data_IF_727437233530
#
_entry.id   IF_727437233530
#
_cell.length_a   1.000
_cell.length_b   1.000
_cell.length_c   1.000
_cell.angle_alpha   90.00
_cell.angle_beta   90.00
_cell.angle_gamma   90.00
#
_symmetry.space_group_name_H-M   'P 1'
#
loop_
_entity.id
_entity.type
_entity.pdbx_description
1 polymer ?
#
# COMPACT_ATOMS: atom_id res chain seq x y z
N UNK A 1 0.73 -16.81 -29.64
CA UNK A 1 -0.62 -17.32 -29.10
C UNK A 1 -1.72 -16.10 -29.20
N UNK A 2 -2.42 -16.06 -29.93
CA UNK A 2 -3.40 -14.34 -29.29
C UNK A 2 -3.74 -14.66 -27.86
N UNK A 3 -3.78 -13.54 -27.14
CA UNK A 3 -3.95 -14.02 -25.78
C UNK A 3 -5.10 -13.88 -25.81
N UNK A 4 -6.59 -14.06 -25.30
CA UNK A 4 -7.95 -13.31 -25.56
C UNK A 4 -7.60 -12.37 -24.63
N UNK A 5 -8.81 -11.47 -24.52
CA UNK A 5 -9.22 -10.07 -23.58
C UNK A 5 -9.49 -10.90 -22.24
N UNK A 6 -8.80 -10.60 -21.02
CA UNK A 6 -8.91 -11.46 -19.88
C UNK A 6 -10.23 -10.95 -19.54
N UNK A 7 -11.54 -11.83 -19.22
CA UNK A 7 -12.00 -11.63 -18.30
C UNK A 7 -12.39 -11.25 -16.58
N UNK A 8 -11.55 -11.83 -16.00
CA UNK A 8 -11.34 -12.12 -14.95
C UNK A 8 -9.67 -12.31 -14.14
N UNK A 9 -8.94 -11.20 -14.04
CA UNK A 9 -7.31 -10.94 -13.60
C UNK A 9 -7.46 -11.19 -11.74
N UNK A 10 -6.45 -11.71 -11.57
CA UNK A 10 -5.98 -11.96 -10.10
C UNK A 10 -4.55 -11.24 -10.26
N UNK A 11 -4.57 -10.34 -9.00
CA UNK A 11 -3.16 -9.50 -8.63
C UNK A 11 -3.19 -10.24 -6.86
N UNK A 12 -1.99 -10.75 -6.49
CA UNK A 12 -1.89 -11.32 -5.35
C UNK A 12 -0.33 -10.48 -5.18
N UNK A 13 -0.77 -9.64 -4.02
CA UNK A 13 0.33 -9.05 -3.21
C UNK A 13 0.18 -8.85 -1.52
N UNK A 14 1.57 -10.27 -1.02
CA UNK A 14 1.37 -10.59 0.56
C UNK A 14 2.42 -9.30 0.74
N UNK A 15 2.44 -8.68 1.02
CA UNK A 15 3.39 -7.22 1.71
C UNK A 15 2.83 -6.69 2.77
N UNK A 16 3.12 -4.88 2.73
CA UNK A 16 3.50 -4.37 3.54
C UNK A 16 2.59 -3.15 2.51
N UNK A 17 2.08 -2.23 3.76
CA UNK A 17 1.18 -1.30 3.46
C UNK A 17 1.71 -0.79 1.85
N UNK A 18 2.23 0.29 1.84
CA UNK A 18 3.56 0.76 0.93
C UNK A 18 3.52 0.04 -0.28
N UNK A 19 4.16 -1.02 0.20
CA UNK A 19 4.33 -2.37 -1.14
C UNK A 19 3.04 -2.56 -1.85
N UNK A 20 1.49 -2.84 -0.86
CA UNK A 20 0.54 -2.85 -1.78
C UNK A 20 0.06 -1.56 -2.33
N UNK A 21 0.01 -0.47 -1.42
CA UNK A 21 -0.49 0.99 -2.31
C UNK A 21 0.42 0.74 -3.42
N UNK A 22 1.95 0.33 -3.75
CA UNK A 22 2.24 0.92 -4.92
C UNK A 22 2.43 -0.25 -6.05
N UNK A 23 1.73 -0.98 -5.91
CA UNK A 23 0.63 -2.53 -6.37
C UNK A 23 -0.36 -1.59 -7.56
N UNK A 24 -1.29 -0.83 -7.00
CA UNK A 24 -2.16 0.10 -8.03
C UNK A 24 -2.20 0.29 -9.02
N UNK A 25 -0.80 0.61 -9.74
CA UNK A 25 -0.81 1.12 -10.88
C UNK A 25 -0.72 -0.11 -11.95
N UNK A 26 -1.11 -0.96 -11.15
CA UNK A 26 -0.79 -2.87 -12.17
C UNK A 26 -2.31 -2.66 -12.49
N UNK A 27 -3.09 -2.31 -11.85
CA UNK A 27 -4.79 -2.47 -11.40
C UNK A 27 -5.15 -1.16 -12.49
N UNK A 28 -4.32 -0.35 -12.73
CA UNK A 28 -4.78 0.95 -13.71
C UNK A 28 -4.30 0.77 -14.94
N UNK A 29 -2.94 -0.21 -15.29
CA UNK A 29 -2.68 -0.12 -16.69
C UNK A 29 -3.85 -1.54 -16.74
N UNK A 30 -4.24 -2.32 -16.26
CA UNK A 30 -5.13 -3.70 -17.17
C UNK A 30 -6.38 -3.18 -16.98
N UNK A 31 -7.08 -2.05 -16.49
CA UNK A 31 -8.31 -1.34 -16.97
C UNK A 31 -7.84 -0.72 -17.66
N UNK A 32 -7.14 -0.06 -17.83
CA UNK A 32 -6.47 1.47 -19.23
C UNK A 32 -6.97 0.07 -20.59
N UNK A 33 -5.88 -0.98 -20.86
CA UNK A 33 -6.30 -1.81 -21.95
C UNK A 33 -7.33 -3.18 -21.58
N UNK A 34 -7.97 -3.03 -20.77
CA UNK A 34 -9.07 -4.47 -20.80
C UNK A 34 -10.35 -3.48 -19.57
N UNK A 35 -10.75 -2.41 -19.89
CA UNK A 35 -12.00 -1.67 -19.32
C UNK A 35 -13.32 -2.40 -18.47
N UNK A 36 -13.55 -3.51 -19.43
CA UNK A 36 -14.29 -4.43 -18.88
C UNK A 36 -13.75 -5.65 -18.04
N UNK A 37 -12.33 -6.24 -17.77
CA UNK A 37 -11.95 -6.78 -16.83
C UNK A 37 -12.31 -6.73 -15.65
N UNK A 38 -12.80 -7.60 -14.58
CA UNK A 38 -12.82 -8.08 -13.10
C UNK A 38 -11.30 -8.15 -12.64
N UNK A 39 -10.88 -7.14 -12.12
CA UNK A 39 -9.60 -6.95 -11.32
C UNK A 39 -9.44 -7.11 -9.83
N UNK A 40 -9.34 -8.51 -9.50
CA UNK A 40 -9.15 -8.70 -7.90
C UNK A 40 -8.10 -8.82 -6.90
N UNK A 41 -8.16 -8.42 -6.19
CA UNK A 41 -6.61 -8.24 -5.19
C UNK A 41 -6.60 -9.46 -3.95
N UNK A 42 -5.50 -10.05 -3.79
CA UNK A 42 -5.49 -10.58 -2.92
C UNK A 42 -4.17 -9.98 -1.54
N UNK A 43 -4.56 -9.78 -0.99
CA UNK A 43 -3.82 -8.89 0.44
C UNK A 43 -3.62 -9.50 1.29
N UNK A 44 -2.47 -9.14 2.48
CA UNK A 44 -2.90 -9.19 3.84
C UNK A 44 -4.28 -8.53 4.53
N UNK A 45 -5.27 -9.22 5.43
CA UNK A 45 -5.99 -8.40 5.85
C UNK A 45 -5.86 -6.83 6.32
N UNK A 46 -4.59 -6.85 7.13
CA UNK A 46 -3.97 -5.53 7.92
C UNK A 46 -3.92 -4.66 7.00
N UNK A 47 -3.51 -4.79 5.16
CA UNK A 47 -2.95 -4.42 4.41
C UNK A 47 -4.48 -3.46 3.82
N UNK A 48 -5.72 -3.73 4.00
CA UNK A 48 -6.47 -3.48 2.58
C UNK A 48 -7.60 -2.05 2.98
N UNK A 49 -6.33 -1.16 4.09
CA UNK A 49 -7.25 -0.22 3.80
C UNK A 49 -6.47 1.05 3.08
N UNK A 50 -5.00 0.50 2.75
CA UNK A 50 -4.94 1.23 1.44
C UNK A 50 -5.20 1.34 -0.15
N UNK A 51 -6.18 0.55 -0.25
CA UNK A 51 -6.84 -0.11 -1.78
C UNK A 51 -8.29 -0.47 -1.44
N UNK A 52 -9.17 0.04 -0.54
CA UNK A 52 -10.03 0.06 0.18
C UNK A 52 -10.88 1.70 -0.57
N UNK A 53 -11.81 0.99 -0.95
CA UNK A 53 -12.78 2.14 -2.09
C UNK A 53 -12.22 2.26 -3.46
N UNK A 54 -11.05 1.56 -3.64
CA UNK A 54 -10.67 1.81 -5.67
C UNK A 54 -11.42 0.90 -6.24
N UNK A 55 -12.28 1.71 -6.76
CA UNK A 55 -13.67 1.73 -7.48
C UNK A 55 -12.79 0.54 -8.82
N UNK A 56 -11.90 0.61 -8.96
CA UNK A 56 -11.10 -0.33 -10.18
C UNK A 56 -10.76 -1.77 -10.05
N UNK A 57 -11.02 -2.13 -8.43
CA UNK A 57 -10.90 -3.26 -7.81
C UNK A 57 -12.21 -3.93 -7.79
N UNK A 58 -12.29 -4.92 -8.22
CA UNK A 58 -13.38 -5.64 -8.16
C UNK A 58 -13.89 -6.63 -6.88
N UNK A 59 -12.98 -6.95 -6.43
CA UNK A 59 -12.91 -7.48 -5.07
C UNK A 59 -11.83 -7.93 -4.36
N UNK A 60 -11.86 -7.78 -3.26
CA UNK A 60 -10.62 -8.04 -2.32
C UNK A 60 -10.71 -9.13 -1.40
N UNK A 61 -10.09 -9.79 -1.37
CA UNK A 61 -9.67 -11.32 -0.69
C UNK A 61 -8.54 -10.58 0.14
N UNK A 62 -8.41 -11.65 1.24
CA UNK A 62 -7.14 -11.63 2.41
C UNK A 62 -7.35 -12.62 2.86
N UNK A 63 -5.46 -12.31 3.54
CA UNK A 63 -5.22 -13.43 4.32
C UNK A 63 -5.03 -12.83 5.90
N UNK A 64 -5.24 -13.33 6.72
CA UNK A 64 -5.34 -13.18 7.87
C UNK A 64 -3.67 -13.95 8.46
N UNK A 65 -2.80 -12.92 9.05
CA UNK A 65 -1.94 -13.62 9.99
C UNK A 65 -2.01 -14.11 10.67
N UNK A 66 -3.12 -14.05 11.98
CA UNK A 66 -3.49 -14.30 13.13
C UNK A 66 -4.38 -15.61 12.74
N UNK A 67 -4.80 -16.32 11.51
CA UNK A 67 -4.84 -17.62 11.24
C UNK A 67 -3.70 -18.49 12.15
N UNK A 68 -2.48 -18.35 11.71
CA UNK A 68 -1.62 -19.19 12.18
C UNK A 68 -1.45 -19.44 13.91
N UNK A 69 -2.21 -18.52 14.96
CA UNK A 69 -2.10 -18.39 16.22
C UNK A 69 -3.36 -19.09 16.53
N UNK A 70 -4.39 -19.92 15.94
CA UNK A 70 -5.68 -19.69 16.51
C UNK A 70 -5.52 -21.45 16.38
N UNK A 71 -4.22 -22.12 15.81
CA UNK A 71 -4.03 -23.60 15.89
C UNK A 71 -4.36 -24.05 14.12
N UNK A 72 -3.50 -24.93 13.68
CA UNK A 72 -3.57 -25.74 12.76
C UNK A 72 -4.66 -25.82 12.10
N UNK A 73 -5.99 -26.47 12.79
CA UNK A 73 -7.22 -27.08 12.51
C UNK A 73 -7.75 -25.63 11.73
N UNK A 74 -7.81 -24.55 12.41
CA UNK A 74 -8.17 -23.22 12.35
C UNK A 74 -7.79 -22.86 11.10
N UNK A 75 -6.33 -22.44 11.45
CA UNK A 75 -5.78 -21.66 10.16
C UNK A 75 -5.88 -22.63 8.80
N UNK A 76 -5.88 -24.11 8.51
CA UNK A 76 -6.33 -25.41 7.30
C UNK A 76 -7.94 -24.72 6.62
N UNK A 77 -8.74 -24.31 7.86
CA UNK A 77 -10.15 -24.42 7.76
C UNK A 77 -10.27 -22.95 6.42
N UNK A 78 -9.71 -21.88 6.99
CA UNK A 78 -9.42 -20.61 6.56
C UNK A 78 -8.38 -20.65 5.02
N UNK A 79 -7.07 -21.33 4.95
CA UNK A 79 -6.87 -21.27 4.10
C UNK A 79 -7.61 -22.20 2.89
N UNK A 80 -8.49 -23.45 3.22
CA UNK A 80 -9.55 -24.12 2.14
C UNK A 80 -10.56 -23.55 1.66
N UNK A 81 -11.32 -22.34 2.56
CA UNK A 81 -12.33 -21.29 2.25
C UNK A 81 -11.67 -20.43 1.33
N UNK A 82 -10.71 -20.19 1.54
CA UNK A 82 -9.78 -18.89 0.83
C UNK A 82 -9.92 -19.52 -0.81
N UNK A 83 -9.01 -20.52 -0.76
CA UNK A 83 -9.05 -20.93 -2.16
C UNK A 83 -10.12 -21.66 -2.88
N UNK A 84 -11.32 -22.17 -2.30
CA UNK A 84 -12.23 -22.27 -2.52
C UNK A 84 -12.94 -21.32 -3.83
N UNK A 85 -13.10 -19.64 -2.57
CA UNK A 85 -13.67 -18.66 -3.19
C UNK A 85 -12.52 -18.02 -3.93
N UNK A 86 -11.04 -18.27 -3.92
CA UNK A 86 -10.39 -18.31 -5.78
C UNK A 86 -10.40 -18.84 -6.13
N UNK A 87 -10.86 -20.14 -6.54
CA UNK A 87 -10.69 -20.91 -7.60
C UNK A 87 -12.26 -20.87 -7.86
N UNK A 88 -13.44 -20.48 -7.32
CA UNK A 88 -14.88 -20.16 -8.18
C UNK A 88 -14.55 -18.73 -8.46
N UNK A 89 -13.88 -18.08 -9.01
CA UNK A 89 -13.55 -16.76 -9.74
C UNK A 89 -13.08 -17.03 -10.84
N UNK A 90 -12.68 -18.80 -11.10
CA UNK A 90 -12.45 -18.54 -12.47
C UNK A 90 -11.21 -17.95 -13.43
N UNK A 91 -10.46 -17.17 -12.44
CA UNK A 91 -9.10 -16.24 -12.96
C UNK A 91 -8.76 -16.82 -14.52
N UNK A 92 -8.96 -16.21 -15.33
CA UNK A 92 -7.98 -15.94 -16.77
C UNK A 92 -6.62 -16.00 -16.44
N UNK A 93 -5.63 -15.27 -15.79
CA UNK A 93 -4.79 -14.55 -15.39
C UNK A 93 -4.45 -13.93 -13.99
N UNK A 94 -3.05 -15.39 -13.56
CA UNK A 94 -3.11 -14.48 -12.16
C UNK A 94 -1.56 -13.86 -12.09
N UNK A 95 -1.56 -12.38 -11.33
CA UNK A 95 -0.41 -12.00 -11.63
C UNK A 95 0.41 -12.06 -10.10
N UNK A 96 1.21 -12.55 -9.48
CA UNK A 96 2.26 -12.88 -8.55
C UNK A 96 3.10 -12.10 -8.27
N UNK A 97 3.12 -11.18 -7.75
CA UNK A 97 4.15 -9.62 -7.57
C UNK A 97 4.50 -9.33 -5.97
N UNK A 98 4.68 -11.23 -5.50
CA UNK A 98 5.09 -11.32 -4.05
C UNK A 98 6.18 -12.50 -4.33
N UNK A 99 7.07 -12.44 -3.30
CA UNK A 99 8.41 -13.15 -2.92
C UNK A 99 7.59 -14.27 -2.22
N UNK A 100 6.66 -14.55 -2.19
CA UNK A 100 6.09 -15.67 -1.43
C UNK A 100 5.82 -17.12 -1.73
N UNK A 101 5.84 -18.26 -1.26
CA UNK A 101 5.34 -19.16 -1.53
C UNK A 101 4.07 -19.44 -1.65
N UNK A 102 3.23 -19.01 -0.93
CA UNK A 102 1.76 -19.25 -0.71
C UNK A 102 1.37 -18.60 -2.41
N UNK A 103 1.62 -17.66 -2.45
CA UNK A 103 1.31 -16.19 -3.97
C UNK A 103 1.51 -17.07 -4.90
N UNK A 104 2.49 -17.46 -5.30
CA UNK A 104 3.09 -18.44 -6.25
C UNK A 104 2.11 -20.00 -6.40
N UNK A 105 1.79 -20.56 -5.52
CA UNK A 105 1.08 -21.62 -5.72
C UNK A 105 -0.39 -21.41 -6.08
N UNK A 106 -0.79 -20.41 -5.06
CA UNK A 106 -2.25 -19.80 -5.38
C UNK A 106 -2.27 -19.37 -6.73
N UNK A 107 -1.34 -18.40 -7.17
CA UNK A 107 -1.72 -17.70 -8.73
C UNK A 107 -1.42 -19.45 -9.51
N UNK A 108 -0.53 -20.10 -9.66
CA UNK A 108 -0.44 -21.48 -10.37
C UNK A 108 -1.80 -21.95 -10.65
N UNK A 109 -2.72 -22.04 -9.19
CA UNK A 109 -3.79 -23.24 -8.92
C UNK A 109 -5.44 -22.36 -9.41
N UNK A 110 -5.49 -21.68 -8.79
CA UNK A 110 -6.21 -20.35 -9.24
C UNK A 110 -6.95 -19.83 -10.74
N UNK A 111 -5.86 -20.09 -11.30
CA UNK A 111 -6.19 -19.55 -12.58
C UNK A 111 -5.55 -20.25 -14.28
N UNK A 112 -5.72 -19.97 -15.29
CA UNK A 112 -6.06 -20.31 -16.11
C UNK A 112 -4.06 -20.33 -16.46
N UNK A 113 -3.57 -19.08 -16.53
CA UNK A 113 -2.58 -18.33 -16.73
C UNK A 113 -1.89 -17.71 -15.41
N UNK A 114 -0.54 -18.02 -15.26
CA UNK A 114 0.04 -17.45 -14.01
C UNK A 114 1.12 -16.87 -14.52
N UNK A 115 1.26 -15.40 -13.75
CA UNK A 115 2.67 -14.41 -14.29
C UNK A 115 3.39 -14.48 -12.81
N UNK A 116 4.77 -14.12 -12.76
CA UNK A 116 5.42 -13.58 -11.81
C UNK A 116 6.39 -12.72 -12.01
N UNK A 117 7.32 -12.39 -11.25
CA UNK A 117 8.61 -12.15 -11.77
C UNK A 117 9.59 -12.93 -10.58
N UNK A 118 10.55 -13.08 -11.70
CA UNK A 118 11.68 -14.17 -10.93
C UNK A 118 12.64 -13.34 -9.56
N UNK A 119 12.91 -13.63 -8.68
CA UNK A 119 13.08 -13.31 -7.37
C UNK A 119 14.48 -14.28 -7.46
N UNK A 120 15.72 -13.08 -7.07
CA UNK A 120 16.90 -14.17 -6.86
C UNK A 120 16.90 -14.65 -5.77
N UNK A 121 15.92 -14.25 -4.58
CA UNK A 121 16.16 -15.38 -3.43
C UNK A 121 15.71 -16.67 -3.51
N UNK A 122 14.82 -16.75 -4.45
CA UNK A 122 13.73 -17.83 -4.54
C UNK A 122 14.20 -18.54 -5.99
N UNK A 123 14.42 -18.05 -7.21
CA UNK A 123 14.75 -18.56 -8.48
C UNK A 123 15.49 -19.76 -8.50
N UNK A 124 14.48 -20.62 -8.13
CA UNK A 124 14.84 -21.95 -8.21
C UNK A 124 13.63 -22.80 -8.93
N UNK A 125 14.08 -24.28 -9.72
CA UNK A 125 12.63 -24.94 -10.48
C UNK A 125 11.60 -25.01 -9.83
N UNK A 126 11.44 -25.10 -8.71
CA UNK A 126 10.38 -25.06 -7.95
C UNK A 126 9.24 -23.81 -8.59
N UNK A 127 10.20 -22.85 -8.28
CA UNK A 127 9.48 -21.03 -8.23
C UNK A 127 9.46 -21.39 -9.69
N UNK A 128 10.06 -21.40 -10.39
CA UNK A 128 10.27 -21.36 -12.10
C UNK A 128 8.93 -22.46 -12.79
N UNK A 129 8.46 -23.40 -11.62
CA UNK A 129 7.20 -24.36 -12.71
C UNK A 129 6.32 -23.77 -11.97
N UNK A 130 5.90 -22.91 -10.38
CA UNK A 130 5.03 -21.78 -10.34
C UNK A 130 4.12 -21.03 -11.12
N UNK A 131 4.71 -20.69 -12.21
CA UNK A 131 4.48 -19.52 -13.35
C UNK A 131 4.79 -19.88 -14.54
N UNK A 132 3.73 -19.79 -15.34
CA UNK A 132 3.51 -20.41 -16.82
C UNK A 132 3.89 -18.84 -17.81
N UNK A 133 4.14 -17.79 -16.94
CA UNK A 133 5.53 -16.53 -17.47
C UNK A 133 5.86 -15.86 -16.12
N UNK A 134 7.56 -16.03 -16.29
CA UNK A 134 8.35 -15.60 -15.27
C UNK A 134 9.43 -14.10 -16.07
N UNK A 135 8.82 -12.97 -15.49
CA UNK A 135 9.59 -12.28 -16.11
C UNK A 135 10.77 -11.60 -14.95
N UNK A 136 12.20 -11.46 -16.04
CA UNK A 136 13.21 -11.04 -15.01
C UNK A 136 13.22 -10.03 -13.76
N UNK A 137 13.57 -10.31 -13.00
CA UNK A 137 13.40 -9.34 -12.28
C UNK A 137 14.27 -7.81 -12.35
N UNK A 138 13.63 -6.89 -12.11
CA UNK A 138 14.26 -5.36 -12.45
C UNK A 138 15.41 -5.16 -11.88
N UNK A 139 16.40 -4.76 -12.24
CA UNK A 139 17.04 -3.98 -11.38
C UNK A 139 17.27 -2.90 -10.08
N UNK A 140 17.75 -2.84 -8.97
CA UNK A 140 17.34 -1.44 -8.09
C UNK A 140 17.80 -0.42 -8.53
N UNK A 141 18.41 0.11 -9.49
CA UNK A 141 17.84 1.39 -10.12
C UNK A 141 16.38 1.74 -10.51
N UNK A 142 15.65 0.79 -10.94
CA UNK A 142 14.04 0.88 -11.64
C UNK A 142 13.38 0.98 -9.66
N UNK A 143 11.90 2.01 -9.85
CA UNK A 143 10.88 2.27 -9.44
C UNK A 143 10.23 1.00 -9.19
N UNK A 144 9.92 0.38 -7.16
CA UNK A 144 9.21 -0.74 -6.98
C UNK A 144 7.74 -0.73 -8.09
N UNK A 145 7.22 0.35 -8.37
CA UNK A 145 6.04 0.76 -9.45
C UNK A 145 6.30 0.54 -10.78
N UNK A 146 7.44 0.48 -11.27
CA UNK A 146 8.02 0.05 -12.90
C UNK A 146 8.02 -1.64 -12.46
N UNK A 147 8.81 -1.90 -11.31
CA UNK A 147 9.04 -3.64 -10.94
C UNK A 147 7.80 -4.61 -10.74
N UNK A 148 6.37 -3.79 -10.26
CA UNK A 148 5.36 -4.63 -10.05
C UNK A 148 5.08 -4.48 -11.47
N UNK A 149 5.02 -3.29 -12.56
CA UNK A 149 4.44 -3.95 -13.51
C UNK A 149 4.69 -4.26 -14.45
N UNK A 150 6.03 -4.89 -14.64
CA UNK A 150 6.77 -5.47 -15.46
C UNK A 150 6.24 -6.70 -15.44
N UNK A 151 5.83 -7.56 -14.57
CA UNK A 151 4.69 -8.75 -14.25
C UNK A 151 3.60 -8.71 -15.66
N UNK A 152 3.37 -7.50 -16.02
CA UNK A 152 2.11 -7.50 -17.06
C UNK A 152 2.76 -7.48 -18.32
N UNK A 153 3.87 -8.09 -18.56
CA UNK A 153 5.06 -8.00 -19.86
C UNK A 153 4.27 -9.35 -20.87
N UNK A 154 3.68 -10.52 -20.48
CA UNK A 154 2.63 -11.40 -21.03
C UNK A 154 1.37 -11.00 -21.84
N UNK A 155 1.00 -10.06 -21.63
CA UNK A 155 0.00 -8.76 -22.54
C UNK A 155 0.38 -7.97 -22.98
N UNK A 156 1.25 -7.56 -23.00
CA UNK A 156 1.65 -6.35 -23.94
C UNK A 156 1.00 -5.59 -24.09
N UNK A 157 1.10 -4.71 -23.04
CA UNK A 157 0.15 -3.05 -22.51
C UNK A 157 1.19 -2.43 -23.71
N UNK A 158 0.20 -1.40 -23.83
CA UNK A 158 0.54 0.12 -24.68
C UNK A 158 1.47 0.74 -23.47
N UNK A 159 2.80 1.17 -24.61
CA UNK A 159 3.86 1.78 -24.16
C UNK A 159 3.63 2.84 -23.56
N UNK A 160 2.55 3.79 -23.44
CA UNK A 160 1.90 4.46 -22.20
C UNK A 160 0.61 4.44 -22.01
N UNK A 161 0.56 4.08 -20.32
CA UNK A 161 -0.96 3.91 -19.48
C UNK A 161 -0.17 5.01 -18.20
N UNK A 162 -1.28 5.50 -17.73
CA UNK A 162 -1.43 6.27 -16.93
C UNK A 162 -0.66 5.28 -15.42
N UNK A 163 0.22 5.24 -14.79
CA UNK A 163 1.13 4.65 -14.08
C UNK A 163 0.67 5.64 -12.40
N UNK A 164 -0.41 5.50 -11.98
CA UNK A 164 -0.86 6.37 -10.80
C UNK A 164 -0.80 5.65 -9.47
N UNK A 165 -0.07 5.74 -8.71
CA UNK A 165 -0.40 5.31 -7.40
C UNK A 165 -1.72 6.17 -6.42
N UNK A 166 -2.64 4.73 -6.44
CA UNK A 166 -4.21 5.63 -6.04
C UNK A 166 -4.12 5.03 -4.61
N UNK A 167 -4.94 6.29 -3.72
CA UNK A 167 -5.62 5.62 -2.48
C UNK A 167 -6.63 6.56 -2.31
N UNK A 168 -7.84 6.12 -2.75
CA UNK A 168 -9.01 6.60 -2.29
C UNK A 168 -9.75 7.46 -0.87
N UNK A 169 -9.75 8.54 -0.88
CA UNK A 169 -9.81 9.16 0.08
C UNK A 169 -11.53 9.30 0.62
N UNK A 170 -12.09 8.79 1.33
CA UNK A 170 -13.55 8.95 1.45
C UNK A 170 -13.98 10.83 1.71
N UNK A 171 -15.33 11.00 1.64
CA UNK A 171 -15.80 12.22 2.68
C UNK A 171 -15.67 11.91 3.92
N UNK A 172 -15.93 11.03 4.55
CA UNK A 172 -16.02 10.79 6.30
C UNK A 172 -14.24 10.75 6.79
N UNK A 173 -13.45 10.66 5.66
CA UNK A 173 -11.96 10.17 6.40
C UNK A 173 -11.58 12.25 5.95
N UNK A 174 -11.50 12.59 5.21
CA UNK A 174 -11.94 14.00 5.49
C UNK A 174 -12.35 14.84 6.24
N UNK A 175 -13.78 14.36 6.63
CA UNK A 175 -14.30 15.17 7.77
C UNK A 175 -13.73 15.16 9.37
N UNK A 176 -13.66 13.32 9.61
CA UNK A 176 -13.21 13.03 10.64
C UNK A 176 -11.42 13.99 10.94
N UNK A 177 -10.84 14.03 10.15
CA UNK A 177 -9.37 14.86 9.84
C UNK A 177 -9.89 16.33 10.45
N UNK A 178 -10.75 16.66 9.49
CA UNK A 178 -11.20 18.50 9.90
C UNK A 178 -11.61 18.54 11.21
N UNK A 179 -12.22 17.46 12.11
CA UNK A 179 -12.70 17.74 12.68
C UNK A 179 -12.11 17.57 14.12
N UNK A 180 -10.80 16.41 13.69
CA UNK A 180 -9.41 16.27 14.44
C UNK A 180 -8.46 17.72 14.54
N UNK A 181 -8.60 18.75 13.84
CA UNK A 181 -7.84 19.42 13.58
C UNK A 181 -8.58 20.97 14.09
N UNK A 182 -9.40 20.93 13.71
CA UNK A 182 -10.61 22.23 14.75
C UNK A 182 -10.90 21.70 15.62
N UNK A 183 -11.08 20.55 16.80
CA UNK A 183 -10.70 20.98 17.92
C UNK A 183 -9.33 20.81 18.59
N UNK A 184 -8.74 21.40 17.96
CA UNK A 184 -7.36 22.32 18.48
C UNK A 184 -7.14 23.51 17.89
N UNK A 185 -8.44 24.23 17.36
CA UNK A 185 -8.52 25.58 17.22
C UNK A 185 -8.04 25.84 15.43
N UNK A 186 -7.56 24.73 14.68
CA UNK A 186 -7.38 25.31 13.16
C UNK A 186 -8.60 25.71 12.55
N UNK A 187 -8.68 26.80 11.83
CA UNK A 187 -9.89 27.41 11.26
C UNK A 187 -9.68 27.37 9.31
N UNK A 188 -9.08 26.45 8.65
CA UNK A 188 -8.60 25.96 7.69
C UNK A 188 -7.19 26.76 7.23
N UNK A 189 -6.94 27.29 7.66
CA UNK A 189 -5.13 27.63 7.51
C UNK A 189 -4.16 26.46 6.88
N UNK A 190 -3.85 26.91 5.82
CA UNK A 190 -2.46 26.44 5.18
C UNK A 190 -1.61 25.75 6.17
N UNK A 191 -1.14 24.23 6.09
CA UNK A 191 -0.26 23.40 6.91
C UNK A 191 0.48 22.79 5.95
N UNK A 192 1.71 22.57 6.22
CA UNK A 192 3.21 21.84 5.79
C UNK A 192 2.64 20.20 6.96
N UNK A 193 2.40 19.50 6.32
CA UNK A 193 2.68 18.32 7.34
C UNK A 193 3.60 17.33 7.22
N UNK A 194 4.04 16.94 8.46
CA UNK A 194 5.37 16.28 8.95
C UNK A 194 5.12 15.04 9.51
N UNK A 195 6.04 14.02 8.77
CA UNK A 195 5.62 12.82 9.63
C UNK A 195 7.20 12.02 10.04
N UNK A 196 7.59 12.16 10.98
CA UNK A 196 9.04 11.72 11.34
C UNK A 196 9.26 10.40 11.83
N UNK A 197 8.59 9.99 11.98
CA UNK A 197 8.67 8.50 12.59
C UNK A 197 8.64 7.37 11.10
N UNK A 198 9.25 6.49 11.24
CA UNK A 198 9.11 5.16 10.01
C UNK A 198 9.41 3.95 11.16
N UNK A 199 8.67 2.83 10.58
CA UNK A 199 8.82 1.46 11.10
C UNK A 199 10.58 1.00 11.69
N UNK A 200 11.05 1.33 10.82
CA UNK A 200 12.12 1.10 10.80
C UNK A 200 13.25 2.29 11.44
N UNK A 201 13.91 3.13 12.89
CA UNK A 201 14.29 3.41 13.18
C UNK A 201 15.69 4.10 12.68
N UNK A 202 16.14 3.49 12.05
CA UNK A 202 17.52 3.41 11.64
C UNK A 202 17.25 4.45 9.83
N UNK A 203 15.61 4.69 10.19
CA UNK A 203 15.71 5.46 8.47
C UNK A 203 14.89 6.78 8.77
N UNK A 204 14.90 6.99 10.38
CA UNK A 204 14.54 8.48 11.17
C UNK A 204 15.37 9.50 11.02
N UNK A 205 15.59 10.75 10.74
CA UNK A 205 16.19 11.29 11.12
C UNK A 205 16.02 11.58 12.98
N UNK A 206 17.29 11.83 13.15
CA UNK A 206 17.64 12.59 14.83
C UNK A 206 16.30 13.41 14.98
N UNK A 207 16.06 13.54 16.40
CA UNK A 207 14.95 14.47 17.09
C UNK A 207 15.25 16.01 17.01
N UNK A 208 16.70 16.01 17.30
CA UNK A 208 17.08 17.45 17.37
C UNK A 208 17.19 17.54 15.43
N UNK A 209 16.89 17.19 14.47
CA UNK A 209 17.22 17.74 13.41
C UNK A 209 15.77 17.58 12.69
N UNK A 210 14.96 16.86 12.86
CA UNK A 210 13.37 17.44 12.75
C UNK A 210 12.88 18.56 13.59
N UNK A 211 13.51 18.55 14.46
CA UNK A 211 12.81 19.42 15.39
C UNK A 211 13.72 21.45 14.71
N UNK A 212 15.11 20.83 13.97
CA UNK A 212 15.43 22.36 13.17
C UNK A 212 14.44 22.71 12.03
N UNK A 213 13.96 21.26 11.58
CA UNK A 213 13.27 21.91 9.98
C UNK A 213 12.60 22.07 10.89
N UNK A 214 11.37 21.78 11.49
CA UNK A 214 10.23 22.19 11.75
C UNK A 214 10.19 23.79 12.35
N UNK A 215 11.55 24.10 12.88
CA UNK A 215 11.89 25.20 13.83
C UNK A 215 11.94 26.70 12.51
N UNK A 216 12.66 25.53 11.56
CA UNK A 216 12.60 26.57 9.84
C UNK A 216 11.80 26.77 9.39
N UNK A 217 10.77 26.04 9.30
CA UNK A 217 9.38 26.27 8.61
C UNK A 217 8.06 27.35 9.80
N UNK A 218 8.30 27.23 10.62
CA UNK A 218 7.77 28.12 11.92
C UNK A 218 8.29 29.21 11.61
N UNK A 219 9.61 29.16 11.56
CA UNK A 219 10.13 30.83 11.49
C UNK A 219 9.60 31.71 9.97
N UNK A 220 9.60 30.55 9.11
CA UNK A 220 9.17 31.40 7.82
C UNK A 220 7.41 30.83 7.35
N UNK A 221 6.70 31.36 8.71
CA UNK A 221 5.27 31.72 8.43
C UNK A 221 4.02 30.51 8.33
N UNK A 222 5.42 29.06 8.27
CA UNK A 222 4.42 27.76 7.50
C UNK A 222 3.84 27.60 9.24
N UNK A 223 2.37 26.82 9.24
CA UNK A 223 2.08 26.28 10.27
C UNK A 223 2.23 24.69 9.76
N UNK A 224 2.39 23.61 10.87
CA UNK A 224 2.88 22.53 11.14
C UNK A 224 1.72 21.40 11.13
N UNK A 225 1.63 20.41 10.50
CA UNK A 225 0.71 19.73 11.10
C UNK A 225 1.58 18.21 11.47
N UNK A 226 1.88 18.06 12.98
CA UNK A 226 2.83 16.74 13.30
C UNK A 226 1.87 15.32 13.33
N UNK A 227 2.28 14.46 12.33
CA UNK A 227 2.03 13.48 12.50
C UNK A 227 2.55 12.10 13.00
N UNK A 228 2.69 10.89 13.65
CA UNK A 228 3.06 9.21 14.22
C UNK A 228 1.98 8.79 14.32
N UNK A 229 2.71 7.29 14.00
CA UNK A 229 2.13 5.96 14.27
C UNK A 229 1.33 6.43 16.24
N UNK A 230 0.70 5.38 16.21
CA UNK A 230 0.46 4.83 17.50
C UNK A 230 1.42 4.11 18.68
N UNK A 231 2.63 4.11 17.51
CA UNK A 231 3.70 3.07 18.73
C UNK A 231 4.70 4.10 19.55
N UNK A 232 4.26 3.67 20.80
CA UNK A 232 5.50 4.13 21.80
C UNK A 232 6.23 4.78 21.60
N UNK A 233 7.63 4.40 20.72
CA UNK A 233 8.51 5.25 20.27
C UNK A 233 8.27 6.36 19.51
N UNK A 234 7.63 6.45 18.41
CA UNK A 234 6.96 6.90 17.60
C UNK A 234 6.58 8.05 18.53
N UNK A 235 5.45 8.19 19.78
CA UNK A 235 4.76 8.99 20.22
C UNK A 235 5.93 10.00 21.10
N UNK A 236 7.09 8.99 21.88
CA UNK A 236 8.13 9.77 22.16
C UNK A 236 8.98 10.59 21.42
N UNK A 237 9.06 10.12 20.26
CA UNK A 237 10.11 11.37 19.37
C UNK A 237 9.26 12.18 19.27
N UNK A 238 7.68 12.10 18.85
CA UNK A 238 7.09 13.28 18.56
C UNK A 238 7.09 14.53 19.80
N UNK A 239 7.01 13.90 21.11
CA UNK A 239 7.25 14.76 22.12
C UNK A 239 8.56 15.29 22.25
N UNK A 240 9.40 14.84 22.04
CA UNK A 240 11.38 15.05 21.97
C UNK A 240 11.50 16.19 21.14
N UNK A 241 10.57 15.97 19.66
CA UNK A 241 10.42 17.30 18.94
C UNK A 241 9.88 18.49 19.35
N UNK A 242 8.55 18.48 19.62
CA UNK A 242 7.71 19.03 20.14
C UNK A 242 8.89 20.54 21.29
N UNK A 243 9.38 19.63 22.29
CA UNK A 243 9.89 19.71 23.39
C UNK A 243 10.97 21.14 23.20
N UNK A 244 11.63 21.33 22.12
CA UNK A 244 12.65 21.62 21.26
C UNK A 244 12.25 22.65 20.42
N UNK A 245 10.70 23.14 20.28
CA UNK A 245 10.60 24.05 19.45
C UNK A 245 9.78 24.92 20.12
N UNK A 246 10.64 26.07 19.80
CA UNK A 246 10.05 27.99 20.04
C UNK A 246 8.83 28.47 18.66
N UNK A 247 7.44 28.30 19.21
CA UNK A 247 6.67 28.61 18.23
C UNK A 247 6.22 30.45 18.16
N UNK A 248 6.76 30.63 17.08
CA UNK A 248 6.09 32.20 16.85
C UNK A 248 5.11 32.65 17.02
N UNK A 249 4.56 33.87 17.61
CA UNK A 249 3.24 34.26 17.58
C UNK A 249 3.02 34.53 16.02
N UNK A 250 1.39 34.15 15.91
CA UNK A 250 0.52 33.79 14.50
C UNK A 250 0.71 32.38 13.51
N UNK A 251 1.81 31.35 14.00
CA UNK A 251 2.07 30.38 13.71
C UNK A 251 1.44 29.55 14.74
N UNK A 252 0.75 27.77 14.01
CA UNK A 252 0.79 26.78 14.75
C UNK A 252 0.95 25.55 14.46
N UNK A 253 1.02 24.89 15.52
CA UNK A 253 1.88 23.38 15.37
C UNK A 253 0.31 22.43 15.82
N UNK A 254 0.05 21.90 15.23
CA UNK A 254 -1.53 20.89 15.60
C UNK A 254 -0.88 19.50 15.46
N UNK A 255 -1.29 18.54 16.88
CA UNK A 255 -0.64 17.26 16.65
C UNK A 255 -1.59 16.34 16.26
N UNK A 256 -1.88 15.61 15.44
CA UNK A 256 -2.28 14.28 15.07
C UNK A 256 -1.58 13.04 15.07
N UNK A 257 -0.61 12.94 16.37
CA UNK A 257 -0.49 11.99 16.22
C UNK A 257 -0.43 10.81 17.57
N UNK A 258 -0.57 9.45 16.32
CA UNK A 258 -1.45 8.47 17.08
C UNK A 258 -2.94 8.07 17.19
N UNK A 259 -3.76 9.65 16.63
CA UNK A 259 -5.15 9.37 16.11
C UNK A 259 -5.97 9.14 15.09
N UNK A 260 -4.80 9.12 13.90
CA UNK A 260 -5.20 8.87 12.56
C UNK A 260 -4.79 7.26 12.19
N UNK A 261 -5.95 6.83 11.61
CA UNK A 261 -5.26 5.53 10.48
C UNK A 261 -5.20 6.56 9.20
N UNK A 262 -4.83 4.95 8.62
CA UNK A 262 -3.76 5.39 7.52
C UNK A 262 -5.17 6.31 6.11
N UNK A 263 -6.37 5.61 6.17
CA UNK A 263 -6.78 6.62 5.21
C UNK A 263 -7.15 8.27 5.60
N UNK A 264 -7.43 8.60 7.16
CA UNK A 264 -7.05 9.61 7.49
C UNK A 264 -5.59 10.48 7.75
N UNK A 265 -4.66 9.45 7.45
CA UNK A 265 -3.66 9.79 7.16
C UNK A 265 -3.31 10.79 5.52
N UNK A 266 -3.90 9.87 4.76
CA UNK A 266 -4.31 10.05 3.50
C UNK A 266 -4.92 11.03 3.27
N UNK A 267 -6.01 11.15 3.70
CA UNK A 267 -6.56 12.82 4.05
C UNK A 267 -6.64 14.31 4.65
N UNK A 268 -5.07 13.88 5.31
CA UNK A 268 -4.52 14.92 5.82
C UNK A 268 -3.31 15.01 4.88
N UNK A 269 -2.49 14.24 4.40
CA UNK A 269 -1.37 14.41 3.33
C UNK A 269 -2.59 15.65 2.37
N UNK A 270 -3.48 15.31 1.82
CA UNK A 270 -4.45 16.23 0.93
C UNK A 270 -4.75 16.80 1.42
N UNK A 271 -5.02 17.49 2.42
CA UNK A 271 -5.21 18.82 3.18
C UNK A 271 -3.91 19.77 3.00
N UNK A 272 -2.88 18.99 2.69
CA UNK A 272 -1.62 19.51 3.08
C UNK A 272 -1.02 20.99 1.97
#
# INVERSE_FOLDING_TARGET
MSISQPERVLIIKLRHHGDVLLSTPVVDALKHKFPDCEVDMLVYAATTDVILDNRQISNIFTIDREWKKQGVRVQLAHEKALFKSLKARNYDWAFNISDQWRAAFLAKLCAHYSAGIACCKRDNFLWRHCHDFLNEELDTSHHMVESNLNVLQPLVLPEEYPAKVRMEISPANRESVLEKLSAQGWNGEPYVLAHPGARWFFKCWEDGKNAALLQLLLLNGKNVVLTASPDAAEQEMVQSILGRLKIPDGVHVWVLSGCLNLRELAAAIDGA
#
